data_IF_550665029086
#
_entry.id   IF_550665029086
#
_cell.length_a   1.000
_cell.length_b   1.000
_cell.length_c   1.000
_cell.angle_alpha   90.00
_cell.angle_beta   90.00
_cell.angle_gamma   90.00
#
_symmetry.space_group_name_H-M   'P 1'
#
loop_
_entity.id
_entity.type
_entity.pdbx_description
1 polymer ?
#
# COMPACT_ATOMS: atom_id res chain seq x y z
N UNK A 1 -17.04 5.60 -12.85
CA UNK A 1 -17.63 4.21 -12.94
C UNK A 1 -16.54 3.22 -12.20
N UNK A 2 -17.12 2.79 -10.74
CA UNK A 2 -15.91 1.79 -10.36
C UNK A 2 -15.61 0.64 -11.10
N UNK A 3 -14.12 0.54 -11.42
CA UNK A 3 -13.51 -0.77 -12.14
C UNK A 3 -12.90 -2.07 -11.27
N UNK A 4 -12.27 -1.19 -10.06
CA UNK A 4 -11.55 -1.97 -8.85
C UNK A 4 -12.00 -1.06 -7.87
N UNK A 5 -11.99 -1.92 -6.54
CA UNK A 5 -11.55 -1.74 -5.30
C UNK A 5 -10.14 -1.73 -4.86
N UNK A 6 -9.43 -0.73 -4.15
CA UNK A 6 -8.64 -0.78 -3.28
C UNK A 6 -8.53 -0.96 -1.83
N UNK A 7 -8.47 -2.16 -1.14
CA UNK A 7 -8.88 -2.10 0.29
C UNK A 7 -7.35 -1.80 1.30
N UNK A 8 -7.21 -1.51 1.91
CA UNK A 8 -6.39 -1.34 2.76
C UNK A 8 -6.84 -1.62 4.23
N UNK A 9 -5.39 -1.51 5.29
CA UNK A 9 -6.26 -1.97 6.94
C UNK A 9 -6.38 -0.89 7.71
N UNK A 10 -5.74 0.51 7.50
CA UNK A 10 -5.97 1.76 8.14
C UNK A 10 -6.45 2.72 7.58
N UNK A 11 -6.13 3.90 7.77
CA UNK A 11 -7.03 5.48 6.80
C UNK A 11 -5.18 5.75 6.64
N UNK A 12 -4.49 5.81 7.48
CA UNK A 12 -2.83 6.23 7.10
C UNK A 12 -2.43 5.43 5.57
N UNK A 13 -2.89 4.32 5.59
CA UNK A 13 -2.53 3.42 4.31
C UNK A 13 -2.88 4.03 3.17
N UNK A 14 -4.28 4.47 3.22
CA UNK A 14 -5.34 4.69 2.47
C UNK A 14 -4.83 5.91 1.62
N UNK A 15 -4.74 7.23 2.83
CA UNK A 15 -4.42 8.37 2.53
C UNK A 15 -2.37 7.90 1.58
N UNK A 16 -1.92 7.31 2.06
CA UNK A 16 -0.14 6.97 1.00
C UNK A 16 -0.78 6.51 -0.33
N UNK A 17 -1.25 5.51 -0.28
CA UNK A 17 -1.70 4.95 -1.21
C UNK A 17 -2.68 5.85 -2.20
N UNK A 18 -3.38 6.74 -2.12
CA UNK A 18 -4.15 7.99 -2.60
C UNK A 18 -3.09 8.99 -2.84
N UNK A 19 -1.70 9.51 -2.45
CA UNK A 19 -1.38 10.35 -2.62
C UNK A 19 -0.23 9.35 -3.69
N UNK A 20 0.27 8.31 -3.52
CA UNK A 20 1.68 7.48 -3.88
C UNK A 20 0.80 6.98 -5.75
N UNK A 21 -0.28 6.84 -5.29
CA UNK A 21 -0.97 6.13 -7.11
C UNK A 21 -1.24 7.35 -8.32
N UNK A 22 -0.92 7.23 -8.76
CA UNK A 22 -1.09 8.19 -10.14
C UNK A 22 -2.51 8.19 -10.49
N UNK A 23 -3.23 9.82 -10.53
CA UNK A 23 -4.45 10.36 -10.68
C UNK A 23 -5.11 9.00 -11.48
N UNK A 24 -4.94 9.24 -12.48
CA UNK A 24 -5.47 8.00 -13.60
C UNK A 24 -6.40 6.47 -12.99
N UNK A 25 -5.86 5.54 -12.22
CA UNK A 25 -5.77 4.90 -11.30
C UNK A 25 -6.61 4.91 -10.38
N UNK A 26 -7.06 6.43 -10.00
CA UNK A 26 -7.54 6.82 -8.74
C UNK A 26 -8.64 6.85 -9.13
N UNK A 27 -8.96 7.69 -10.27
CA UNK A 27 -10.27 8.11 -11.00
C UNK A 27 -11.41 7.06 -10.94
N UNK A 28 -10.59 5.80 -11.21
CA UNK A 28 -11.93 4.29 -11.76
C UNK A 28 -11.78 3.02 -10.27
N UNK A 29 -10.69 3.70 -9.45
CA UNK A 29 -10.65 2.88 -8.35
C UNK A 29 -11.15 3.12 -7.06
N UNK A 30 -11.88 2.66 -6.14
CA UNK A 30 -12.57 3.37 -4.87
C UNK A 30 -11.99 2.11 -3.58
N UNK A 31 -11.58 3.29 -2.87
CA UNK A 31 -10.04 3.36 -1.89
C UNK A 31 -11.07 3.28 -0.86
N UNK A 32 -11.13 1.75 0.11
CA UNK A 32 -11.46 1.47 1.16
C UNK A 32 -10.95 1.27 2.17
N UNK A 33 -11.07 1.44 3.81
CA UNK A 33 -10.43 1.49 4.93
C UNK A 33 -11.19 0.13 5.76
N UNK A 34 -10.15 -1.06 5.45
CA UNK A 34 -10.92 -1.95 6.50
C UNK A 34 -11.31 -2.17 8.22
N UNK A 35 -10.24 -0.75 8.69
CA UNK A 35 -10.08 -0.60 10.52
C UNK A 35 -9.57 -2.35 10.98
N UNK A 36 -8.74 -2.71 10.32
CA UNK A 36 -8.05 -3.86 10.70
C UNK A 36 -7.29 -4.70 9.68
N UNK A 37 -6.73 -5.23 10.04
CA UNK A 37 -6.11 -6.48 8.82
C UNK A 37 -7.52 -7.72 8.80
N UNK A 38 -7.94 -8.53 9.58
CA UNK A 38 -9.20 -9.07 9.35
C UNK A 38 -10.39 -8.83 8.80
N UNK A 39 -10.76 -7.62 9.64
CA UNK A 39 -11.17 -6.70 8.70
C UNK A 39 -11.09 -6.09 7.10
N UNK A 40 -10.24 -5.56 6.59
CA UNK A 40 -9.45 -5.86 5.61
C UNK A 40 -9.80 -6.67 4.53
N UNK A 41 -9.18 -7.72 4.71
CA UNK A 41 -9.41 -9.43 4.35
C UNK A 41 -10.78 -10.17 4.07
N UNK A 42 -11.81 -9.79 5.29
CA UNK A 42 -13.28 -10.12 5.07
C UNK A 42 -13.98 -8.80 4.09
N UNK A 43 -14.12 -7.40 4.11
CA UNK A 43 -14.36 -6.83 3.48
C UNK A 43 -14.14 -6.98 2.18
N UNK A 44 -12.59 -7.22 1.72
CA UNK A 44 -12.16 -7.66 0.30
C UNK A 44 -12.70 -8.93 -0.19
N UNK A 45 -12.72 -10.35 0.54
CA UNK A 45 -13.86 -10.93 0.12
C UNK A 45 -15.22 -10.43 0.11
N UNK A 46 -15.61 -9.84 0.89
CA UNK A 46 -17.24 -9.03 0.60
C UNK A 46 -17.33 -8.89 -0.86
N UNK A 47 -16.33 -7.63 -1.29
CA UNK A 47 -16.55 -7.12 -2.64
C UNK A 47 -16.41 -8.06 -3.41
N UNK A 48 -15.77 -9.27 -3.75
CA UNK A 48 -15.04 -9.72 -4.67
C UNK A 48 -16.49 -10.90 -4.80
N UNK A 49 -17.37 -10.81 -3.54
CA UNK A 49 -18.76 -11.66 -3.82
C UNK A 49 -19.70 -11.25 -4.03
N UNK A 50 -20.30 -10.27 -3.39
CA UNK A 50 -21.18 -8.91 -3.83
C UNK A 50 -21.21 -7.99 -5.17
N UNK A 51 -19.73 -7.22 -5.33
CA UNK A 51 -19.79 -6.62 -6.41
C UNK A 51 -19.37 -7.21 -7.83
N UNK A 52 -18.59 -8.33 -7.52
CA UNK A 52 -18.02 -8.65 -8.54
C UNK A 52 -16.81 -8.01 -9.24
N UNK A 53 -16.22 -7.03 -8.41
CA UNK A 53 -15.39 -5.72 -9.57
C UNK A 53 -14.07 -6.69 -8.70
N UNK A 54 -13.03 -6.12 -9.81
CA UNK A 54 -11.79 -6.20 -8.90
C UNK A 54 -11.37 -5.92 -7.53
N UNK A 55 -10.47 -6.85 -7.26
CA UNK A 55 -9.76 -6.00 -6.06
C UNK A 55 -8.05 -5.85 -5.67
N UNK A 56 -7.75 -5.23 -5.21
CA UNK A 56 -6.27 -5.36 -4.89
C UNK A 56 -6.38 -5.12 -3.05
N UNK A 57 -5.76 -5.76 -2.13
CA UNK A 57 -5.88 -6.04 -1.04
C UNK A 57 -4.49 -5.57 -0.64
N UNK A 58 -4.01 -4.41 0.11
CA UNK A 58 -3.26 -4.07 0.78
C UNK A 58 -3.17 -4.37 2.28
N UNK A 59 -2.46 -5.26 2.67
CA UNK A 59 -1.73 -5.42 3.86
C UNK A 59 -0.55 -5.35 4.35
N UNK A 60 -0.39 -5.39 5.68
CA UNK A 60 0.87 -5.17 6.27
C UNK A 60 1.61 -6.60 6.99
N UNK A 61 2.83 -6.59 6.66
CA UNK A 61 3.65 -7.97 7.03
C UNK A 61 3.82 -8.18 8.10
N UNK A 62 4.36 -6.84 8.89
CA UNK A 62 4.28 -7.20 10.60
C UNK A 62 5.90 -7.76 10.68
N UNK A 63 6.36 -8.02 9.39
CA UNK A 63 8.07 -9.34 9.62
C UNK A 63 8.30 -8.88 8.43
N UNK A 64 10.03 -8.83 8.12
CA UNK A 64 10.97 -9.11 7.59
C UNK A 64 10.86 -10.36 6.71
N UNK A 65 10.50 -11.45 7.35
CA UNK A 65 10.87 -13.21 7.14
C UNK A 65 10.06 -13.42 5.67
N UNK A 66 10.57 -13.74 5.27
CA UNK A 66 10.17 -14.00 3.73
C UNK A 66 9.23 -15.62 3.50
N UNK A 67 9.47 -16.11 4.56
CA UNK A 67 8.89 -17.34 4.71
C UNK A 67 7.17 -17.59 5.16
N UNK A 68 7.21 -16.23 6.30
CA UNK A 68 6.50 -16.11 7.01
C UNK A 68 5.13 -14.86 6.33
N UNK A 69 5.76 -14.21 5.23
CA UNK A 69 4.95 -13.22 4.49
C UNK A 69 4.34 -14.55 3.61
N UNK A 70 5.39 -15.00 2.62
CA UNK A 70 4.36 -15.78 1.52
C UNK A 70 3.79 -17.08 2.42
N UNK A 71 3.60 -17.61 3.28
CA UNK A 71 2.52 -18.37 4.18
C UNK A 71 1.34 -17.66 4.28
N UNK A 72 1.65 -16.27 4.89
CA UNK A 72 0.46 -15.22 5.29
C UNK A 72 -0.47 -14.62 4.07
N UNK A 73 0.51 -14.67 2.95
CA UNK A 73 -0.16 -13.89 1.69
C UNK A 73 -0.82 -15.24 0.68
N UNK A 74 -0.20 -16.32 0.80
CA UNK A 74 -1.14 -17.47 -0.09
C UNK A 74 -2.15 -18.07 1.00
N UNK A 75 -2.28 -18.06 2.07
CA UNK A 75 -3.69 -18.08 2.70
C UNK A 75 -4.43 -17.51 2.82
N UNK A 76 -4.75 -15.48 2.92
CA UNK A 76 -5.10 -14.60 2.43
C UNK A 76 -5.65 -15.37 0.81
N UNK A 77 -4.54 -14.96 -0.02
CA UNK A 77 -5.00 -15.65 -1.36
C UNK A 77 -6.37 -16.42 -1.50
N UNK A 78 -5.78 -17.83 -0.78
CA UNK A 78 -6.54 -19.13 -0.99
C UNK A 78 -8.53 -18.27 -0.39
N UNK A 79 -8.34 -17.65 0.60
CA UNK A 79 -9.82 -17.42 1.05
C UNK A 79 -10.16 -16.24 0.09
N UNK A 80 -9.60 -15.43 -0.32
CA UNK A 80 -10.07 -14.38 -1.74
C UNK A 80 -10.67 -15.39 -2.56
N UNK A 81 -10.05 -16.19 -3.05
CA UNK A 81 -10.30 -16.81 -4.32
C UNK A 81 -11.18 -18.03 -3.98
N UNK A 82 -11.59 -18.46 -2.77
CA UNK A 82 -13.07 -18.81 -1.88
C UNK A 82 -14.27 -18.51 -2.43
N UNK A 83 -14.14 -17.04 -2.33
CA UNK A 83 -15.29 -16.19 -1.90
C UNK A 83 -16.17 -15.27 -3.90
N UNK A 84 -14.60 -15.75 -4.45
CA UNK A 84 -15.41 -15.15 -6.04
C UNK A 84 -14.23 -15.76 -6.74
N UNK A 85 -14.39 -17.06 -7.34
CA UNK A 85 -13.72 -17.75 -8.76
C UNK A 85 -13.99 -16.94 -9.61
N UNK A 86 -12.68 -16.11 -10.67
CA UNK A 86 -12.69 -15.97 -11.74
C UNK A 86 -12.98 -14.20 -12.03
N UNK A 87 -13.29 -13.54 -10.92
CA UNK A 87 -13.01 -12.20 -10.57
C UNK A 87 -11.38 -11.71 -10.22
N UNK A 88 -10.93 -11.32 -10.89
CA UNK A 88 -9.09 -10.10 -10.50
C UNK A 88 -9.11 -10.15 -9.05
N UNK A 89 -8.09 -10.39 -8.63
CA UNK A 89 -7.65 -10.07 -7.15
C UNK A 89 -6.49 -10.30 -7.19
N UNK A 90 -5.90 -9.59 -6.25
CA UNK A 90 -4.23 -9.60 -5.50
C UNK A 90 -4.29 -9.49 -4.19
N UNK A 91 -3.22 -9.92 -3.39
CA UNK A 91 -2.55 -9.42 -1.98
C UNK A 91 -1.37 -8.81 -2.19
N UNK A 92 -1.34 -8.15 -1.59
CA UNK A 92 -0.06 -6.65 -1.65
C UNK A 92 0.53 -6.92 -0.06
N UNK A 93 2.00 -7.05 -0.32
CA UNK A 93 2.13 -7.54 1.56
C UNK A 93 3.05 -6.32 1.59
N UNK A 94 2.83 -5.22 1.79
CA UNK A 94 3.99 -4.29 2.38
C UNK A 94 4.68 -4.82 3.54
N UNK A 95 6.21 -4.63 3.24
CA UNK A 95 7.23 -5.28 4.19
C UNK A 95 8.60 -4.40 5.00
N UNK A 96 8.07 -4.17 5.93
CA UNK A 96 7.36 -4.99 6.87
C UNK A 96 6.01 -4.08 7.19
N UNK A 97 5.74 -2.91 6.75
CA UNK A 97 4.48 -1.77 6.40
C UNK A 97 4.63 -0.90 5.67
N UNK A 98 3.65 -0.17 5.58
CA UNK A 98 3.36 0.70 4.16
C UNK A 98 4.49 1.77 4.28
N UNK A 99 4.72 2.15 5.70
CA UNK A 99 5.46 3.35 5.75
C UNK A 99 7.36 3.07 5.34
N UNK A 100 7.31 1.72 5.12
CA UNK A 100 8.53 1.20 4.12
C UNK A 100 8.70 1.86 3.11
N UNK A 101 7.85 2.31 2.37
CA UNK A 101 7.80 3.32 0.86
C UNK A 101 8.60 4.71 1.36
N UNK A 102 8.10 4.81 2.20
CA UNK A 102 9.20 6.47 2.82
C UNK A 102 10.41 6.26 2.82
N UNK A 103 11.04 5.37 3.20
CA UNK A 103 12.31 4.49 3.67
C UNK A 103 12.82 3.59 2.66
N UNK A 104 12.45 3.93 1.16
CA UNK A 104 12.71 3.36 0.38
C UNK A 104 14.32 3.77 -0.38
N UNK A 105 13.88 5.17 0.10
CA UNK A 105 15.67 6.17 -1.07
C UNK A 105 15.77 6.88 0.31
N UNK A 106 17.43 7.24 0.30
CA UNK A 106 17.86 7.91 1.57
C UNK A 106 17.88 9.34 1.40
N UNK A 107 17.96 9.69 0.19
CA UNK A 107 17.34 11.39 -0.26
C UNK A 107 16.15 11.59 -0.03
N UNK A 108 15.28 10.84 -0.07
CA UNK A 108 13.68 11.31 0.00
C UNK A 108 13.41 11.56 1.78
N UNK A 109 14.07 10.28 2.68
CA UNK A 109 14.39 10.12 4.03
C UNK A 109 14.13 11.76 4.98
N UNK A 110 15.68 11.89 3.63
CA UNK A 110 16.84 12.88 4.36
C UNK A 110 15.88 14.54 4.34
N UNK A 111 15.02 14.33 2.94
CA UNK A 111 14.00 15.25 2.72
C UNK A 111 13.06 16.15 3.42
N UNK A 112 12.52 14.72 3.44
CA UNK A 112 11.13 14.48 4.79
C UNK A 112 11.64 15.15 6.31
N UNK A 113 13.04 14.12 6.65
CA UNK A 113 13.44 14.92 8.05
C UNK A 113 13.97 15.96 8.57
N UNK A 114 14.40 17.13 6.64
CA UNK A 114 14.97 17.66 6.30
C UNK A 114 16.62 18.19 7.00
N UNK A 115 17.37 16.52 7.21
CA UNK A 115 18.09 16.35 7.92
C UNK A 115 19.04 15.77 7.14
N UNK A 116 20.70 15.31 7.15
CA UNK A 116 21.33 14.55 6.99
C UNK A 116 21.01 13.40 7.72
N UNK A 117 21.39 12.04 7.58
CA UNK A 117 21.23 10.59 8.21
C UNK A 117 22.37 9.75 7.70
N UNK A 118 22.70 9.61 8.71
CA UNK A 118 24.00 8.54 9.05
C UNK A 118 23.94 7.06 8.26
N UNK A 119 24.67 5.51 7.73
CA UNK A 119 24.72 5.03 7.54
C UNK A 119 23.35 3.76 8.70
N UNK A 120 24.03 4.31 9.84
CA UNK A 120 23.21 3.34 11.13
C UNK A 120 21.84 3.75 11.27
N UNK A 121 21.56 5.07 11.33
CA UNK A 121 20.08 5.58 11.39
C UNK A 121 19.67 5.12 10.15
N UNK A 122 19.63 5.45 8.79
CA UNK A 122 19.25 4.60 8.00
C UNK A 122 18.95 3.00 7.81
N UNK A 123 19.59 2.55 8.70
CA UNK A 123 19.48 1.06 8.45
C UNK A 123 18.31 0.65 9.38
N UNK A 124 18.40 1.88 10.58
CA UNK A 124 17.12 1.59 11.79
C UNK A 124 15.61 2.19 10.98
N UNK A 125 15.60 3.13 10.26
CA UNK A 125 14.79 3.83 9.79
C UNK A 125 14.06 2.17 8.30
N UNK A 126 15.13 1.94 7.63
CA UNK A 126 14.44 0.94 7.48
C UNK A 126 14.01 -0.78 7.82
N UNK A 127 14.38 -0.89 8.88
CA UNK A 127 13.99 -2.16 10.03
C UNK A 127 12.64 -1.44 10.48
N UNK A 128 12.62 -0.66 10.89
CA UNK A 128 11.22 0.05 11.49
C UNK A 128 10.59 1.13 11.46
N UNK A 129 9.79 1.33 10.21
CA UNK A 129 10.08 2.82 9.31
C UNK A 129 8.92 3.21 9.92
N UNK A 130 7.96 3.01 10.30
CA UNK A 130 6.79 3.79 11.14
C UNK A 130 7.02 4.38 12.37
N UNK A 131 8.09 2.86 13.84
CA UNK A 131 8.54 3.55 14.59
C UNK A 131 9.48 4.97 14.55
N UNK A 132 10.08 4.78 13.64
CA UNK A 132 11.19 5.67 13.50
C UNK A 132 10.56 6.85 12.61
N UNK A 133 9.87 7.09 11.84
CA UNK A 133 8.97 8.11 11.58
C UNK A 133 8.38 8.88 12.68
N UNK A 134 7.18 7.78 13.47
CA UNK A 134 6.86 8.71 14.41
C UNK A 134 7.57 9.12 15.44
N UNK A 135 9.30 8.55 15.70
CA UNK A 135 9.93 9.02 16.80
C UNK A 135 10.63 10.63 16.94
N UNK A 136 11.10 10.40 15.31
CA UNK A 136 11.36 11.46 14.10
C UNK A 136 10.37 12.90 14.15
N UNK A 137 9.50 12.69 13.82
CA UNK A 137 8.54 13.57 13.00
C UNK A 137 7.01 13.59 14.02
N UNK A 138 6.74 12.71 15.22
CA UNK A 138 5.60 12.75 15.70
C UNK A 138 4.44 11.76 15.71
N UNK A 139 3.46 11.85 16.02
CA UNK A 139 2.32 10.44 16.23
C UNK A 139 1.24 10.75 15.00
N UNK A 140 1.06 9.67 15.27
CA UNK A 140 -0.50 9.57 13.76
C UNK A 140 -1.76 10.19 14.34
N UNK A 141 -2.36 10.73 13.58
CA UNK A 141 -2.38 10.78 11.71
C UNK A 141 -1.48 11.80 11.43
N UNK A 142 -1.39 13.13 12.25
CA UNK A 142 -1.00 14.50 11.46
C UNK A 142 0.45 13.72 11.00
N UNK A 143 1.17 13.14 11.52
CA UNK A 143 2.63 12.27 10.83
C UNK A 143 2.51 11.93 9.43
N UNK A 144 1.26 11.34 9.05
CA UNK A 144 1.61 10.96 7.66
C UNK A 144 0.82 12.48 6.73
N UNK A 145 -0.39 12.96 7.31
CA UNK A 145 -0.67 14.35 6.52
C UNK A 145 0.66 15.33 6.80
N UNK A 146 1.58 15.01 7.22
CA UNK A 146 2.65 16.05 7.52
C UNK A 146 3.62 15.56 6.16
N UNK A 147 3.96 14.52 6.35
CA UNK A 147 4.67 13.66 5.52
C UNK A 147 4.05 14.16 3.77
N UNK A 148 2.98 13.94 3.84
CA UNK A 148 2.37 13.37 2.16
C UNK A 148 1.97 15.42 1.88
N UNK A 149 2.04 16.13 2.58
CA UNK A 149 1.56 17.73 2.44
C UNK A 149 2.88 18.39 1.75
N UNK A 150 4.29 17.75 1.95
CA UNK A 150 5.86 17.99 1.88
C UNK A 150 6.34 17.15 1.13
N UNK A 151 5.63 16.40 0.01
CA UNK A 151 6.27 15.61 -0.91
C UNK A 151 6.07 16.13 -2.46
N UNK A 152 7.41 17.06 -2.59
CA UNK A 152 7.22 17.70 -3.98
C UNK A 152 7.37 16.49 -4.92
N UNK A 153 7.70 17.01 -6.32
CA UNK A 153 6.98 15.69 -7.93
C UNK A 153 8.39 15.02 -7.96
N UNK A 154 9.56 15.39 -7.76
CA UNK A 154 10.81 14.65 -7.56
C UNK A 154 10.52 13.37 -6.46
N UNK A 155 9.90 13.51 -5.30
CA UNK A 155 10.33 12.70 -4.09
C UNK A 155 8.96 11.70 -4.40
N UNK A 156 7.93 12.30 -4.84
CA UNK A 156 7.09 11.81 -5.57
C UNK A 156 7.42 10.53 -6.81
N UNK A 157 8.09 10.91 -7.52
CA UNK A 157 8.55 9.74 -8.74
C UNK A 157 9.22 8.70 -7.96
N UNK A 158 9.93 9.25 -6.92
CA UNK A 158 11.32 8.49 -6.92
C UNK A 158 10.49 7.64 -5.67
N UNK A 159 9.03 7.43 -4.76
CA UNK A 159 8.39 6.74 -4.02
C UNK A 159 7.32 6.10 -5.08
N UNK A 160 7.08 6.48 -6.06
CA UNK A 160 6.35 5.62 -7.17
C UNK A 160 6.99 4.87 -7.47
N UNK A 161 8.70 4.67 -7.95
CA UNK A 161 9.43 3.74 -8.42
C UNK A 161 9.58 2.46 -6.98
N UNK A 162 8.93 2.35 -5.94
CA UNK A 162 8.85 1.77 -5.19
C UNK A 162 8.21 0.42 -5.37
N UNK A 163 8.73 -1.11 -5.52
CA UNK A 163 8.29 -2.20 -5.95
C UNK A 163 6.93 -2.79 -5.70
N UNK A 164 6.01 -2.11 -4.70
CA UNK A 164 4.40 -2.03 -4.21
C UNK A 164 3.95 -1.36 -4.95
N UNK A 165 4.54 -0.67 -5.19
CA UNK A 165 3.80 0.90 -5.85
C UNK A 165 3.67 0.51 -7.38
N UNK A 166 4.69 -0.13 -7.60
CA UNK A 166 4.69 -0.31 -9.36
C UNK A 166 3.83 -1.89 -9.53
N UNK A 167 3.68 -2.40 -8.43
CA UNK A 167 2.81 -3.78 -8.53
C UNK A 167 1.41 -3.90 -8.77
N UNK A 168 1.07 -2.59 -7.83
CA UNK A 168 -0.38 -2.47 -7.36
C UNK A 168 -0.49 -1.81 -9.01
N UNK A 169 0.31 -0.87 -9.38
CA UNK A 169 0.14 -0.10 -10.64
C UNK A 169 -0.29 -1.39 -11.90
N UNK A 170 0.55 -1.64 -12.05
CA UNK A 170 0.70 -2.85 -12.89
C UNK A 170 -0.87 -3.70 -12.73
N UNK A 171 -1.19 -4.24 -11.63
CA UNK A 171 -2.25 -4.86 -11.38
C UNK A 171 -3.37 -3.75 -11.80
N UNK A 172 -3.88 -2.73 -11.41
CA UNK A 172 -4.66 -1.62 -11.54
C UNK A 172 -4.74 -1.34 -13.39
N UNK A 173 -3.85 -1.42 -13.78
CA UNK A 173 -3.54 -1.20 -15.13
C UNK A 173 -4.36 -2.30 -16.08
N UNK A 174 -4.18 -3.47 -15.48
CA UNK A 174 -4.46 -5.09 -16.18
C UNK A 174 -5.82 -5.19 -16.07
N UNK A 175 -6.72 -4.31 -14.85
CA UNK A 175 -8.05 -4.97 -14.61
C UNK A 175 -8.67 -3.59 -16.04
N UNK A 176 -7.99 -2.35 -15.55
CA UNK A 176 -8.84 -1.16 -16.88
C UNK A 176 -8.42 -1.64 -18.18
N UNK A 177 -7.57 -2.97 -18.61
CA UNK A 177 -7.84 -2.84 -19.66
C UNK A 177 -8.30 -4.17 -20.65
N UNK A 178 -8.82 -4.95 -19.58
CA UNK A 178 -9.52 -6.39 -19.39
C UNK A 178 -11.43 -6.05 -19.63
N UNK A 179 -11.92 -4.53 -19.41
CA UNK A 179 -12.68 -3.89 -19.61
C UNK A 179 -13.42 -3.44 -21.12
N UNK A 180 -11.92 -2.74 -21.68
CA UNK A 180 -12.34 -2.26 -22.91
C UNK A 180 -12.39 -3.24 -23.90
N UNK A 181 -12.07 -4.73 -23.60
CA UNK A 181 -11.93 -5.79 -24.28
C UNK A 181 -13.66 -6.91 -24.50
N UNK A 182 -13.80 -6.70 -23.33
CA UNK A 182 -15.41 -7.00 -22.86
C UNK A 182 -16.65 -6.67 -23.74
#
# INVERSE_FOLDING_TARGET
MTLAYLVTEGKSDADILNKLLPERYLKNTQLVVGGSKYSAQSLAGTILAVKSLPVALVIDADTDNESVIQEKSELVHQLLYQASPGIPFKVFTAVPELEAVFCYQQSVLERILKTSIDELTWQVARQHPKAFLTKNLGQEPLLIESILSNLDDEMMQLLQQHPLIQELTEFLDSVAYSEVLA
#
